data_IF_118904857705
#
_entry.id   IF_118904857705
#
_cell.length_a   1.000
_cell.length_b   1.000
_cell.length_c   1.000
_cell.angle_alpha   90.00
_cell.angle_beta   90.00
_cell.angle_gamma   90.00
#
_symmetry.space_group_name_H-M   'P 1'
#
loop_
_entity.id
_entity.type
_entity.pdbx_description
1 polymer ?
#
# COMPACT_ATOMS: atom_id res chain seq x y z
N UNK A 1 4.84 3.76 -18.41
CA UNK A 1 3.64 3.96 -18.38
C UNK A 1 2.75 2.61 -19.36
N UNK A 2 2.43 2.89 -20.69
CA UNK A 2 2.09 1.96 -21.34
C UNK A 2 2.44 0.46 -21.20
N UNK A 3 3.34 -0.31 -21.35
CA UNK A 3 4.10 -1.55 -20.97
C UNK A 3 3.52 -2.01 -19.98
N UNK A 4 3.50 -1.00 -18.78
CA UNK A 4 3.71 -1.25 -17.54
C UNK A 4 2.29 -1.84 -16.97
N UNK A 5 1.05 -0.88 -17.71
CA UNK A 5 -0.47 -0.85 -17.58
C UNK A 5 -1.14 -1.55 -18.63
N UNK A 6 -0.06 -2.56 -19.20
CA UNK A 6 -0.68 -3.60 -20.57
C UNK A 6 -1.31 -2.38 -21.84
N UNK A 7 -0.92 -1.11 -21.99
CA UNK A 7 -1.58 -0.94 -22.65
C UNK A 7 -0.90 -0.88 -24.20
N UNK A 8 -1.96 -0.84 -25.54
CA UNK A 8 -0.81 -0.82 -26.62
C UNK A 8 0.45 0.56 -26.58
N UNK A 9 1.64 -0.24 -27.21
CA UNK A 9 2.81 0.94 -27.02
C UNK A 9 3.11 1.87 -28.07
N UNK A 10 1.78 2.63 -28.18
CA UNK A 10 1.80 3.93 -29.10
C UNK A 10 3.10 4.65 -28.81
N UNK A 11 3.37 4.89 -28.21
CA UNK A 11 4.00 5.91 -27.53
C UNK A 11 3.82 7.64 -27.48
N UNK A 12 2.42 7.26 -27.42
CA UNK A 12 1.26 8.62 -27.78
C UNK A 12 0.31 8.90 -26.21
N UNK A 13 0.57 10.26 -25.87
CA UNK A 13 -0.45 10.17 -25.14
C UNK A 13 -1.98 10.02 -25.54
N UNK A 14 -2.78 8.80 -25.86
CA UNK A 14 -3.97 8.42 -26.76
C UNK A 14 -4.55 8.37 -25.20
N UNK A 15 -5.89 8.06 -25.73
CA UNK A 15 -7.29 8.25 -25.21
C UNK A 15 -6.97 7.21 -23.50
N UNK A 16 -6.68 5.54 -23.92
CA UNK A 16 -6.48 5.10 -23.10
C UNK A 16 -5.71 5.36 -21.89
N UNK A 17 -4.49 5.51 -22.78
CA UNK A 17 -3.27 6.16 -21.57
C UNK A 17 -3.92 7.20 -20.50
N UNK A 18 -4.88 8.44 -21.12
CA UNK A 18 -5.47 9.50 -20.83
C UNK A 18 -6.07 8.59 -19.36
N UNK A 19 -7.03 7.53 -19.57
CA UNK A 19 -7.73 6.84 -19.12
C UNK A 19 -7.21 6.12 -17.65
N UNK A 20 -6.40 5.42 -18.27
CA UNK A 20 -5.50 4.93 -17.60
C UNK A 20 -4.55 6.15 -15.86
N UNK A 21 -3.98 7.11 -16.58
CA UNK A 21 -3.85 8.16 -15.91
C UNK A 21 -4.77 9.08 -15.31
N UNK A 22 -5.77 8.62 -15.21
CA UNK A 22 -7.12 9.44 -14.58
C UNK A 22 -7.76 8.50 -13.35
N UNK A 23 -6.80 7.49 -13.33
CA UNK A 23 -8.15 6.40 -11.84
C UNK A 23 -7.24 6.64 -11.21
N UNK A 24 -8.17 6.35 -9.63
CA UNK A 24 -7.03 5.91 -8.26
C UNK A 24 -6.47 5.04 -8.31
N UNK A 25 -5.04 4.92 -7.77
CA UNK A 25 -4.08 4.67 -7.61
C UNK A 25 -3.44 3.74 -6.71
N UNK A 26 -2.69 3.57 -6.00
CA UNK A 26 -1.32 3.24 -5.47
C UNK A 26 -0.39 4.13 -5.88
N UNK A 27 0.27 4.63 -4.71
CA UNK A 27 1.11 6.32 -4.70
C UNK A 27 2.37 5.86 -5.14
N UNK A 28 3.13 3.99 -4.76
CA UNK A 28 3.84 3.93 -5.01
C UNK A 28 4.52 3.90 -6.31
N UNK A 29 5.83 4.56 -6.87
CA UNK A 29 6.29 4.09 -8.04
C UNK A 29 5.88 3.04 -8.92
N UNK A 30 5.78 3.17 -9.82
CA UNK A 30 5.88 1.83 -11.15
C UNK A 30 7.05 1.06 -11.37
N UNK A 31 8.04 2.31 -11.52
CA UNK A 31 9.34 1.86 -12.36
C UNK A 31 9.81 2.57 -11.16
N UNK A 32 10.54 1.61 -10.52
CA UNK A 32 11.77 2.31 -9.09
C UNK A 32 13.01 2.02 -9.74
N UNK A 33 13.95 2.64 -10.21
CA UNK A 33 15.11 3.09 -9.75
C UNK A 33 15.05 3.30 -7.98
N UNK A 34 13.84 2.84 -7.57
CA UNK A 34 13.70 2.96 -5.78
C UNK A 34 13.99 1.95 -5.40
N UNK A 35 15.57 1.64 -5.11
CA UNK A 35 15.88 0.99 -3.87
C UNK A 35 15.31 2.28 -2.62
N UNK A 36 14.67 2.19 -1.51
CA UNK A 36 14.46 2.49 -0.07
C UNK A 36 15.96 1.87 0.12
N UNK A 37 16.45 0.84 0.08
CA UNK A 37 17.44 -0.18 0.62
C UNK A 37 17.94 -0.71 -0.38
N UNK A 38 19.45 -0.62 -0.38
CA UNK A 38 20.13 -1.08 -1.42
C UNK A 38 19.86 -2.77 -1.67
N UNK A 39 19.09 -3.88 -1.70
CA UNK A 39 19.22 -5.21 -1.19
C UNK A 39 17.54 -5.33 -2.04
N UNK A 40 17.41 -6.93 -2.00
CA UNK A 40 15.72 -7.24 -2.00
C UNK A 40 15.63 -7.55 -0.62
N UNK A 41 14.70 -5.78 -0.11
CA UNK A 41 14.47 -6.25 1.14
C UNK A 41 13.14 -7.67 1.13
N UNK A 42 13.81 -8.49 2.41
CA UNK A 42 12.88 -9.30 2.56
C UNK A 42 12.43 -9.24 4.37
N UNK A 43 11.46 -9.78 5.23
CA UNK A 43 11.65 -10.04 6.42
C UNK A 43 12.82 -11.13 6.47
N UNK A 44 13.51 -11.78 7.81
CA UNK A 44 14.54 -12.46 7.98
C UNK A 44 13.72 -13.44 9.02
N UNK A 45 12.38 -13.51 9.92
CA UNK A 45 11.46 -13.93 10.24
C UNK A 45 10.24 -14.38 9.72
N UNK A 46 9.56 -15.49 10.15
CA UNK A 46 8.76 -15.70 9.70
C UNK A 46 6.96 -15.01 10.63
N UNK A 47 7.14 -15.13 11.56
CA UNK A 47 5.67 -14.19 12.58
C UNK A 47 6.27 -12.68 12.63
N UNK A 48 5.52 -11.69 11.82
CA UNK A 48 5.37 -10.55 11.41
C UNK A 48 4.32 -9.87 12.19
N UNK A 49 4.23 -8.77 12.93
CA UNK A 49 3.95 -8.41 13.70
C UNK A 49 2.86 -7.02 12.62
N UNK A 50 2.01 -6.66 12.80
CA UNK A 50 1.11 -5.29 12.80
C UNK A 50 0.79 -4.65 13.62
N UNK A 51 0.37 -3.53 13.58
CA UNK A 51 -0.50 -2.63 14.64
C UNK A 51 -0.74 -1.51 13.74
N UNK A 52 -2.38 -0.94 14.32
CA UNK A 52 -3.49 -0.52 13.27
C UNK A 52 -3.76 0.67 14.23
N UNK A 53 -3.21 1.94 14.09
CA UNK A 53 -1.81 3.29 14.82
C UNK A 53 -3.68 3.90 15.23
N UNK A 54 -4.33 3.98 13.78
CA UNK A 54 -5.69 4.61 13.76
C UNK A 54 -6.64 4.28 12.94
N UNK A 55 -7.87 4.87 12.71
CA UNK A 55 -8.54 4.56 12.31
C UNK A 55 -9.70 5.59 11.36
N UNK A 56 -10.15 4.84 10.31
CA UNK A 56 -10.96 5.84 9.56
C UNK A 56 -12.67 6.03 10.28
N UNK A 57 -12.96 7.56 9.96
CA UNK A 57 -14.11 7.65 10.56
C UNK A 57 -14.94 7.05 9.63
N UNK A 58 -14.51 6.42 8.54
CA UNK A 58 -15.98 6.44 7.57
C UNK A 58 -16.85 4.64 7.86
N UNK A 59 -15.80 4.02 8.53
CA UNK A 59 -15.61 2.56 8.58
C UNK A 59 -15.70 2.58 10.35
N UNK A 60 -16.90 1.36 10.93
CA UNK A 60 -16.56 0.93 12.27
C UNK A 60 -14.72 0.35 11.96
N UNK A 61 -14.52 0.55 13.80
CA UNK A 61 -12.96 -0.48 14.27
C UNK A 61 -13.16 -1.92 13.93
N UNK A 62 -13.90 -2.56 13.32
CA UNK A 62 -14.18 -3.81 13.60
C UNK A 62 -13.95 -4.20 12.05
N UNK A 63 -14.64 -3.78 11.45
CA UNK A 63 -14.69 -3.70 9.97
C UNK A 63 -13.31 -3.36 8.96
N UNK A 64 -12.57 -2.76 9.83
CA UNK A 64 -11.08 -1.97 9.87
C UNK A 64 -9.96 -3.43 9.61
N UNK A 65 -10.69 -3.82 11.09
CA UNK A 65 -9.29 -4.83 12.08
C UNK A 65 -9.72 -6.06 10.79
N UNK A 66 -10.86 -6.38 10.53
CA UNK A 66 -11.53 -7.58 9.93
C UNK A 66 -10.74 -7.24 8.38
N UNK A 67 -10.61 -6.22 7.76
CA UNK A 67 -10.37 -6.04 6.51
C UNK A 67 -8.91 -6.56 6.32
N UNK A 68 -8.15 -5.32 7.48
CA UNK A 68 -6.47 -5.75 7.45
C UNK A 68 -6.35 -7.28 8.07
N UNK A 69 -7.31 -8.27 8.87
CA UNK A 69 -6.58 -9.32 8.94
C UNK A 69 -6.96 -10.64 8.02
N UNK A 70 -7.83 -9.90 6.78
CA UNK A 70 -8.33 -10.62 5.65
C UNK A 70 -7.37 -10.31 4.42
N UNK A 71 -6.52 -9.23 4.73
CA UNK A 71 -5.68 -9.21 3.27
C UNK A 71 -4.28 -9.78 4.09
N UNK A 72 -4.11 -9.50 5.29
CA UNK A 72 -3.03 -10.40 5.97
C UNK A 72 -3.10 -11.98 5.10
N UNK A 73 -4.54 -12.01 5.40
CA UNK A 73 -4.36 -14.00 5.18
C UNK A 73 -3.78 -14.21 3.80
N UNK A 74 -4.61 -13.65 2.55
CA UNK A 74 -4.14 -13.91 1.25
C UNK A 74 -2.82 -13.68 0.70
N UNK A 75 -1.67 -13.16 2.11
CA UNK A 75 -0.21 -13.58 2.17
C UNK A 75 0.13 -14.60 3.07
N UNK A 76 -0.57 -15.01 3.94
CA UNK A 76 -0.23 -16.14 4.89
C UNK A 76 -0.67 -17.46 4.16
N UNK A 77 -1.58 -17.34 3.64
CA UNK A 77 -2.29 -18.90 2.48
C UNK A 77 -1.46 -19.44 1.40
N UNK A 78 -0.28 -18.57 0.84
CA UNK A 78 0.61 -18.58 0.00
C UNK A 78 1.81 -18.71 0.58
N UNK A 79 2.45 -18.00 1.42
CA UNK A 79 4.06 -17.87 1.98
C UNK A 79 4.17 -18.45 2.97
N UNK A 80 5.18 -18.76 3.86
CA UNK A 80 5.36 -19.13 5.03
C UNK A 80 5.06 -18.58 6.18
N UNK A 81 4.70 -17.06 5.84
CA UNK A 81 4.93 -15.52 6.73
C UNK A 81 3.29 -16.11 8.03
N UNK A 82 3.36 -15.66 8.53
CA UNK A 82 2.24 -16.01 9.61
C UNK A 82 1.99 -13.94 10.08
N UNK A 83 0.99 -13.71 10.52
CA UNK A 83 0.60 -12.07 10.74
C UNK A 83 -0.04 -12.13 12.03
N UNK A 84 0.59 -11.41 13.06
CA UNK A 84 -0.13 -11.37 14.30
C UNK A 84 -0.70 -9.95 14.80
N UNK A 85 -1.70 -10.11 14.85
CA UNK A 85 -1.64 -7.98 15.26
C UNK A 85 -1.38 -8.41 17.25
N UNK A 86 -0.29 -6.69 17.50
CA UNK A 86 -0.42 -6.25 18.43
C UNK A 86 -1.04 -4.28 18.92
N UNK A 87 -1.25 -4.68 19.90
CA UNK A 87 -2.29 -3.42 20.54
C UNK A 87 -1.22 -2.09 21.26
N UNK A 88 -0.25 -2.74 21.34
CA UNK A 88 0.76 -1.66 21.81
C UNK A 88 2.71 -2.07 21.57
N UNK A 89 3.14 -0.89 21.63
CA UNK A 89 4.49 -1.49 21.35
C UNK A 89 5.06 -0.99 19.90
N UNK A 90 6.12 -1.27 19.12
CA UNK A 90 6.27 -0.97 17.95
C UNK A 90 6.00 -2.39 17.29
N UNK A 91 5.14 -1.95 16.21
CA UNK A 91 5.70 -3.43 15.04
C UNK A 91 6.07 -3.53 14.14
N UNK A 92 6.22 -4.77 13.39
CA UNK A 92 7.16 -4.65 12.28
C UNK A 92 6.10 -3.73 10.50
N UNK A 93 4.94 -3.97 11.05
CA UNK A 93 3.86 -3.02 10.34
C UNK A 93 3.19 -1.72 11.19
N UNK A 94 3.35 -0.93 10.43
CA UNK A 94 2.91 0.02 11.51
C UNK A 94 1.46 0.90 10.32
N UNK A 95 0.61 0.37 10.52
CA UNK A 95 -1.00 0.93 9.73
C UNK A 95 -1.39 1.83 10.40
N UNK A 96 -1.45 3.10 9.48
CA UNK A 96 -2.10 4.41 9.55
C UNK A 96 -2.80 5.04 8.34
N UNK A 97 -4.35 5.54 8.86
CA UNK A 97 -4.91 6.37 8.38
C UNK A 97 -4.18 7.95 8.45
N UNK A 98 -3.65 8.55 6.96
CA UNK A 98 -3.33 9.46 6.89
C UNK A 98 -4.01 10.54 6.04
N UNK A 99 -3.79 11.77 5.99
CA UNK A 99 -4.40 13.09 4.73
C UNK A 99 -3.12 13.84 4.74
N UNK A 100 -3.19 14.21 3.41
CA UNK A 100 -1.82 15.24 3.20
C UNK A 100 -0.08 14.32 3.67
N UNK A 101 0.11 15.74 4.44
CA UNK A 101 0.88 15.27 4.72
C UNK A 101 0.90 14.87 6.34
N UNK A 102 1.92 13.41 6.57
CA UNK A 102 1.27 12.80 7.83
C UNK A 102 2.55 11.92 8.34
N UNK A 103 3.61 13.24 7.98
CA UNK A 103 4.81 12.76 8.66
C UNK A 103 6.11 11.70 8.02
N UNK A 104 6.25 11.32 6.79
CA UNK A 104 7.10 10.29 6.00
C UNK A 104 7.22 11.32 5.40
N UNK A 105 6.78 12.25 4.80
CA UNK A 105 7.66 13.64 3.31
C UNK A 105 6.63 12.89 2.09
N UNK A 106 5.99 11.65 2.07
CA UNK A 106 5.06 11.72 0.81
C UNK A 106 3.56 12.02 0.85
N UNK A 107 3.35 13.29 1.06
CA UNK A 107 2.09 13.34 1.71
C UNK A 107 0.89 13.17 0.28
N UNK A 108 -0.38 12.83 0.72
CA UNK A 108 -1.55 12.20 0.02
C UNK A 108 -2.01 13.68 -0.45
N UNK A 109 -2.88 13.11 -1.75
CA UNK A 109 -3.31 14.47 -3.12
C UNK A 109 -4.52 14.88 -2.73
N UNK A 110 -5.46 14.19 -1.66
CA UNK A 110 -6.78 14.60 -1.49
C UNK A 110 -7.53 13.37 -2.37
N UNK A 111 -8.80 13.75 -2.30
CA UNK A 111 -9.98 13.12 -2.91
C UNK A 111 -9.37 12.42 -4.67
N UNK A 112 -9.68 10.87 -4.78
CA UNK A 112 -9.35 10.37 -6.19
C UNK A 112 -8.25 9.96 -6.48
N UNK A 113 -7.06 10.31 -6.04
CA UNK A 113 -5.89 10.51 -6.57
C UNK A 113 -4.89 9.44 -5.88
N UNK A 114 -3.90 9.68 -5.08
CA UNK A 114 -3.38 8.44 -4.73
C UNK A 114 -4.21 7.58 -3.22
N UNK A 115 -4.68 6.58 -3.34
CA UNK A 115 -5.15 5.56 -2.66
C UNK A 115 -4.18 5.32 -1.22
N UNK A 116 -3.32 4.65 -1.52
CA UNK A 116 -2.16 4.45 -0.53
C UNK A 116 -1.12 4.27 -1.25
N UNK A 117 0.30 4.49 -0.18
CA UNK A 117 1.50 3.72 -0.08
C UNK A 117 1.94 3.34 0.99
N UNK A 118 3.13 2.34 0.39
CA UNK A 118 3.57 1.05 1.58
C UNK A 118 4.97 1.36 1.28
#
# INVERSE_FOLDING_TARGET
MQKFFGLPQTGDLDQNTIETMRKPRCGNPDVANYNFFPRKPKWDKNQITYRIIGYTPDLDPETVDDAFARAFQVWSDVTPLRFSRIHDGEADIMINFGRWEHGDGYPFDGKDGLLAHA
#
